data_IF_469156111980
#
_entry.id   IF_469156111980
#
_cell.length_a   1.000
_cell.length_b   1.000
_cell.length_c   1.000
_cell.angle_alpha   90.00
_cell.angle_beta   90.00
_cell.angle_gamma   90.00
#
_symmetry.space_group_name_H-M   'P 1'
#
loop_
_entity.id
_entity.type
_entity.pdbx_description
1 polymer ?
#
# COMPACT_ATOMS: atom_id res chain seq x y z
N UNK A 1 22.19 -1.65 3.32
CA UNK A 1 21.85 -1.67 1.74
C UNK A 1 20.32 -0.81 2.19
N UNK A 2 19.67 -0.28 1.35
CA UNK A 2 18.42 -0.11 1.27
C UNK A 2 17.40 -0.85 0.73
N UNK A 3 15.94 -0.75 0.96
CA UNK A 3 15.45 -1.57 0.23
C UNK A 3 13.96 -0.69 0.23
N UNK A 4 13.00 -1.62 -0.49
CA UNK A 4 11.35 -1.04 -0.98
C UNK A 4 10.46 -1.75 0.02
N UNK A 5 9.81 -1.72 1.26
CA UNK A 5 8.68 -2.47 1.58
C UNK A 5 7.71 -2.07 0.79
N UNK A 6 6.72 -2.92 0.78
CA UNK A 6 5.22 -2.76 0.13
C UNK A 6 4.49 -3.49 1.25
N UNK A 7 3.68 -2.74 2.39
CA UNK A 7 2.86 -3.01 3.53
C UNK A 7 1.78 -2.93 3.23
N UNK A 8 1.63 -4.00 3.95
CA UNK A 8 0.01 -4.02 4.12
C UNK A 8 -0.72 -3.47 5.68
N UNK A 9 -1.69 -2.62 5.16
CA UNK A 9 -2.38 -2.02 6.41
C UNK A 9 -2.69 -3.21 8.01
N UNK A 10 -3.30 -4.36 7.49
CA UNK A 10 -3.29 -5.10 8.85
C UNK A 10 -2.19 -5.60 9.28
N UNK A 11 -0.36 -5.79 8.72
CA UNK A 11 0.15 -5.88 9.46
C UNK A 11 0.93 -5.02 9.97
N UNK A 12 0.71 -3.75 9.67
CA UNK A 12 1.30 -2.34 10.11
C UNK A 12 0.46 -2.30 11.71
N UNK A 13 -0.91 -2.52 11.60
CA UNK A 13 -1.61 -2.58 12.78
C UNK A 13 -1.14 -3.69 14.21
N UNK A 14 -0.96 -4.72 13.51
CA UNK A 14 -0.78 -6.26 13.92
C UNK A 14 0.71 -5.91 14.72
N UNK A 15 1.61 -5.87 13.77
CA UNK A 15 2.97 -5.54 14.15
C UNK A 15 3.75 -3.69 14.17
N UNK A 16 3.10 -3.12 14.85
CA UNK A 16 3.71 -1.73 14.91
C UNK A 16 5.12 -1.43 15.36
N UNK A 17 6.12 -2.38 15.99
CA UNK A 17 7.35 -2.04 16.22
C UNK A 17 8.30 -2.44 14.81
N UNK A 18 7.68 -3.36 14.14
CA UNK A 18 8.29 -4.11 13.11
C UNK A 18 7.99 -2.78 12.13
N UNK A 19 7.01 -2.08 11.76
CA UNK A 19 6.88 -1.14 10.85
C UNK A 19 7.81 0.36 11.47
N UNK A 20 8.05 0.72 12.90
CA UNK A 20 9.10 1.74 13.44
C UNK A 20 10.51 1.14 12.92
N UNK A 21 10.38 -0.03 12.94
CA UNK A 21 11.89 -0.38 12.89
C UNK A 21 12.25 0.03 11.32
N UNK A 22 11.22 -0.73 10.12
CA UNK A 22 11.39 -0.66 9.22
C UNK A 22 12.35 1.20 8.28
N UNK A 23 11.08 1.72 9.50
CA UNK A 23 11.38 3.28 8.70
C UNK A 23 12.64 3.61 9.49
N UNK A 24 12.88 3.31 10.79
CA UNK A 24 13.90 3.68 11.28
C UNK A 24 15.12 3.38 10.84
N UNK A 25 15.19 2.44 10.52
CA UNK A 25 16.73 1.62 9.14
C UNK A 25 17.01 2.40 8.19
N UNK A 26 15.87 3.07 8.22
CA UNK A 26 16.03 3.97 6.64
C UNK A 26 15.68 3.97 5.24
N UNK A 27 14.10 2.17 5.21
CA UNK A 27 14.34 1.74 4.22
C UNK A 27 13.21 2.69 3.65
N UNK A 28 12.71 2.39 2.60
CA UNK A 28 11.12 2.88 1.90
C UNK A 28 10.26 1.93 2.12
N UNK A 29 9.24 2.64 2.55
CA UNK A 29 7.74 2.11 2.54
C UNK A 29 6.80 2.34 1.63
N UNK A 30 5.72 1.12 1.11
CA UNK A 30 5.17 1.34 0.01
C UNK A 30 3.59 0.74 0.28
N UNK A 31 2.60 1.27 -0.39
CA UNK A 31 1.46 0.78 0.22
C UNK A 31 1.20 -0.60 -0.59
N UNK A 32 0.61 -1.71 -0.15
CA UNK A 32 0.26 -3.12 -0.47
C UNK A 32 -0.96 -3.40 0.12
N UNK A 33 -1.93 -2.15 0.16
CA UNK A 33 -3.66 -2.50 0.49
C UNK A 33 -3.48 -3.08 1.76
N UNK A 34 -4.70 -3.38 2.35
CA UNK A 34 -4.96 -3.35 3.38
C UNK A 34 -4.84 -4.66 3.83
N UNK A 35 -5.36 -5.55 3.47
CA UNK A 35 -5.20 -7.06 3.15
C UNK A 35 -4.95 -8.21 1.97
N UNK A 36 -4.84 -9.44 2.60
CA UNK A 36 -4.41 -10.33 1.32
C UNK A 36 -5.31 -10.05 0.24
N UNK A 37 -6.52 -9.97 0.14
CA UNK A 37 -7.38 -9.88 -0.70
C UNK A 37 -6.68 -9.59 -2.54
N UNK A 38 -6.85 -10.31 -3.47
CA UNK A 38 -6.21 -10.37 -4.82
C UNK A 38 -7.22 -8.80 -5.26
N UNK A 39 -6.13 -8.11 -5.74
CA UNK A 39 -6.65 -6.38 -6.24
C UNK A 39 -7.46 -6.60 -7.15
N UNK A 40 -7.38 -7.66 -8.18
CA UNK A 40 -7.92 -8.35 -9.56
C UNK A 40 -9.76 -8.49 -9.06
N UNK A 41 -9.47 -8.84 -7.93
CA UNK A 41 -10.98 -9.27 -7.57
C UNK A 41 -12.20 -8.47 -6.98
N UNK A 42 -10.86 -7.19 -6.50
CA UNK A 42 -11.87 -6.06 -5.43
C UNK A 42 -12.86 -4.72 -6.93
N UNK A 43 -13.89 -4.28 -6.50
CA UNK A 43 -14.25 -3.35 -6.78
C UNK A 43 -13.54 -1.99 -6.72
N UNK A 44 -13.79 -0.71 -7.68
CA UNK A 44 -12.85 0.28 -7.34
C UNK A 44 -12.92 1.00 -5.86
N UNK A 45 -14.22 0.60 -6.05
CA UNK A 45 -14.17 1.08 -4.20
C UNK A 45 -13.69 0.42 -2.80
N UNK A 46 -13.69 -0.67 -3.03
CA UNK A 46 -12.82 -1.37 -2.33
C UNK A 46 -11.51 -1.41 -2.27
N UNK A 47 -10.90 -1.12 -3.66
CA UNK A 47 -9.47 -0.66 -3.81
C UNK A 47 -9.33 0.37 -3.21
N UNK A 48 -9.98 1.72 -3.39
CA UNK A 48 -9.89 2.86 -3.09
C UNK A 48 -9.57 2.99 -0.88
N UNK A 49 -11.15 2.32 -0.60
CA UNK A 49 -10.89 2.14 0.95
C UNK A 49 -9.61 1.08 1.60
N UNK A 50 -9.15 0.25 0.74
CA UNK A 50 -8.46 -0.46 1.29
C UNK A 50 -6.97 0.28 0.57
N UNK A 51 -6.81 1.04 -0.16
CA UNK A 51 -5.47 2.40 -0.33
C UNK A 51 -5.85 3.06 0.82
N UNK A 52 -7.15 4.01 1.18
CA UNK A 52 -6.79 4.90 2.02
C UNK A 52 -6.91 4.69 3.39
N UNK A 53 -7.18 3.35 4.00
CA UNK A 53 -6.76 2.69 4.99
C UNK A 53 -5.03 2.53 5.29
N UNK A 54 -4.56 1.88 4.32
CA UNK A 54 -3.35 1.76 4.51
C UNK A 54 -2.46 3.31 4.41
N UNK A 55 -2.73 4.22 3.75
CA UNK A 55 -2.25 5.65 3.55
C UNK A 55 -2.16 6.11 4.40
N UNK A 56 -3.42 5.89 5.72
CA UNK A 56 -3.59 6.45 6.82
C UNK A 56 -2.69 6.25 7.65
N UNK A 57 -2.50 4.85 7.56
CA UNK A 57 -1.47 4.19 8.52
C UNK A 57 0.11 4.34 8.04
N UNK A 58 0.06 4.39 6.89
CA UNK A 58 1.41 5.02 6.66
C UNK A 58 2.34 6.29 7.08
N UNK A 59 1.12 6.97 6.90
CA UNK A 59 0.85 8.52 7.20
C UNK A 59 2.25 9.40 6.30
N UNK A 60 2.97 9.86 6.95
CA UNK A 60 4.04 10.84 5.40
C UNK A 60 5.45 10.02 5.13
N UNK A 61 5.27 8.07 5.25
CA UNK A 61 6.42 7.49 5.22
C UNK A 61 6.14 6.98 3.54
N UNK A 62 4.85 7.27 2.83
CA UNK A 62 4.60 7.23 1.54
C UNK A 62 4.88 8.12 0.55
N UNK A 63 5.67 8.83 0.37
CA UNK A 63 5.63 10.23 -0.23
C UNK A 63 5.76 10.06 -1.79
N UNK A 64 6.20 9.11 -2.30
CA UNK A 64 6.60 8.72 -3.47
C UNK A 64 4.75 8.39 -4.31
N UNK A 65 3.97 8.27 -3.28
CA UNK A 65 2.87 7.33 -3.62
C UNK A 65 2.64 6.27 -4.48
N UNK A 66 3.56 4.86 -4.11
CA UNK A 66 4.13 4.11 -4.50
C UNK A 66 2.69 2.71 -4.07
N UNK A 67 2.36 2.11 -4.89
CA UNK A 67 1.28 0.87 -4.52
C UNK A 67 1.91 -0.28 -5.14
N UNK A 68 1.55 -1.41 -4.71
CA UNK A 68 1.34 -2.19 -5.55
C UNK A 68 0.08 -3.49 -5.10
N UNK A 69 -0.38 -3.93 -6.25
CA UNK A 69 -1.36 -4.90 -6.50
C UNK A 69 -0.84 -6.02 -5.47
N UNK A 70 -2.22 -6.41 -4.87
CA UNK A 70 -1.86 -7.76 -4.45
C UNK A 70 -2.12 -8.97 -5.27
N UNK A 71 -1.32 -9.60 -5.66
CA UNK A 71 -1.69 -10.96 -6.66
C UNK A 71 -0.47 -10.61 -7.75
N UNK A 72 -0.58 -9.33 -7.83
CA UNK A 72 0.39 -8.79 -8.60
C UNK A 72 -0.76 -8.52 -10.14
N UNK A 73 -1.52 -8.06 -9.70
CA UNK A 73 -3.02 -8.11 -10.90
C UNK A 73 -3.99 -7.05 -10.53
N UNK A 74 -3.72 -6.26 -11.79
CA UNK A 74 -5.05 -5.32 -11.21
C UNK A 74 -6.14 -4.82 -12.66
N UNK A 75 -7.41 -4.86 -12.08
CA UNK A 75 -7.82 -3.87 -13.95
C UNK A 75 -7.74 -2.62 -14.58
N UNK A 76 -7.86 -2.64 -15.56
CA UNK A 76 -7.13 -1.50 -16.19
C UNK A 76 -8.24 0.01 -15.59
N UNK A 77 -9.32 -0.37 -15.06
CA UNK A 77 -9.94 0.62 -14.14
C UNK A 77 -9.34 1.13 -13.34
N UNK A 78 -8.64 0.02 -12.45
CA UNK A 78 -8.11 0.21 -11.02
C UNK A 78 -6.72 0.95 -10.88
N UNK A 79 -6.13 0.05 -12.31
CA UNK A 79 -4.85 1.27 -12.66
C UNK A 79 -5.06 2.63 -12.94
N UNK A 80 -6.32 2.84 -14.02
CA UNK A 80 -6.16 4.29 -13.90
C UNK A 80 -6.81 5.22 -13.31
N UNK A 81 -7.95 4.43 -12.24
CA UNK A 81 -7.75 5.27 -10.84
C UNK A 81 -6.45 5.28 -9.82
N UNK A 82 -5.86 4.86 -9.52
CA UNK A 82 -4.74 4.39 -8.96
C UNK A 82 -4.07 5.96 -9.24
N UNK A 83 -3.67 5.67 -11.06
CA UNK A 83 -2.91 6.58 -11.40
C UNK A 83 -3.53 8.43 -11.83
N UNK A 84 -5.05 8.11 -11.66
CA UNK A 84 -5.27 9.65 -11.26
C UNK A 84 -5.50 10.29 -9.92
N UNK A 85 -5.50 9.64 -9.00
CA UNK A 85 -4.89 9.63 -7.91
C UNK A 85 -3.79 10.16 -7.48
N UNK A 86 -2.94 9.89 -8.07
CA UNK A 86 -1.64 10.14 -8.16
C UNK A 86 -0.35 9.10 -7.56
N UNK A 87 -1.20 7.91 -7.92
CA UNK A 87 0.03 6.60 -7.59
C UNK A 87 0.70 5.78 -8.53
N UNK A 88 1.36 5.16 -8.47
CA UNK A 88 2.37 4.16 -9.12
C UNK A 88 2.50 2.93 -9.27
#
# INVERSE_FOLDING_TARGET
ARATFFLMGEQIERHPRLFDRIVREGHQVANHFYDDRHTIWLSNEDVLDSLERTERLLGAHNPSRLVRPSGGMARASTRSLLESAGYS
#
